data_IF_366476517714
#
_entry.id   IF_366476517714
#
_cell.length_a   1.000
_cell.length_b   1.000
_cell.length_c   1.000
_cell.angle_alpha   90.00
_cell.angle_beta   90.00
_cell.angle_gamma   90.00
#
_symmetry.space_group_name_H-M   'P 1'
#
loop_
_entity.id
_entity.type
_entity.pdbx_description
1 polymer ?
#
# COMPACT_ATOMS: atom_id res chain seq x y z
N UNK A 1 15.79 17.65 -11.62
CA UNK A 1 15.62 16.77 -12.38
C UNK A 1 14.40 16.16 -11.92
N UNK A 2 13.10 15.94 -13.02
CA UNK A 2 11.73 15.24 -12.29
C UNK A 2 12.00 14.06 -12.26
N UNK A 3 12.05 13.06 -11.32
CA UNK A 3 12.24 11.51 -11.30
C UNK A 3 11.07 11.19 -12.17
N UNK A 4 11.31 10.05 -13.25
CA UNK A 4 10.11 9.50 -13.78
C UNK A 4 9.12 9.00 -13.09
N UNK A 5 7.92 8.92 -12.95
CA UNK A 5 6.87 8.17 -12.33
C UNK A 5 7.30 6.79 -11.83
N UNK A 6 7.73 5.63 -12.94
CA UNK A 6 8.63 4.90 -12.67
C UNK A 6 10.02 5.01 -11.68
N UNK A 7 10.54 5.71 -11.49
CA UNK A 7 11.25 5.67 -10.60
C UNK A 7 11.10 6.14 -9.20
N UNK A 8 10.05 7.33 -8.88
CA UNK A 8 9.43 7.35 -7.90
C UNK A 8 8.25 5.93 -6.93
N UNK A 9 7.50 5.00 -8.31
CA UNK A 9 7.45 3.69 -7.56
C UNK A 9 8.85 2.94 -7.58
N UNK A 10 9.43 2.76 -8.06
CA UNK A 10 10.50 1.59 -7.26
C UNK A 10 11.65 2.36 -6.11
N UNK A 11 11.23 3.51 -5.99
CA UNK A 11 11.69 4.38 -4.77
C UNK A 11 10.99 3.62 -3.78
N UNK A 12 9.34 4.34 -3.80
CA UNK A 12 8.34 3.89 -3.00
C UNK A 12 8.49 2.43 -2.46
N UNK A 13 8.47 1.34 -3.62
CA UNK A 13 8.35 0.25 -3.33
C UNK A 13 9.63 -0.64 -2.45
N UNK A 14 11.01 -0.10 -2.79
CA UNK A 14 12.20 0.01 -2.04
C UNK A 14 11.38 0.30 -0.32
N UNK A 15 11.43 1.42 0.33
CA UNK A 15 11.21 1.57 1.11
C UNK A 15 10.04 1.00 2.14
N UNK A 16 8.87 0.74 1.24
CA UNK A 16 7.47 -0.20 1.70
C UNK A 16 8.38 -1.28 2.02
N UNK A 17 9.30 -2.00 1.38
CA UNK A 17 10.02 -3.43 1.56
C UNK A 17 10.76 -3.79 2.56
N UNK A 18 11.56 -2.37 2.80
CA UNK A 18 12.28 -2.32 4.01
C UNK A 18 11.68 -1.92 5.33
N UNK A 19 10.35 -1.65 5.46
CA UNK A 19 9.56 -1.11 6.45
C UNK A 19 8.79 -3.11 7.18
N UNK A 20 9.18 -2.69 8.76
CA UNK A 20 8.63 -3.63 9.38
C UNK A 20 7.01 -3.48 9.02
N UNK A 21 6.37 -4.32 9.73
CA UNK A 21 4.62 -4.80 9.38
C UNK A 21 3.86 -3.61 10.57
N UNK A 22 4.53 -2.78 11.33
CA UNK A 22 3.53 -1.85 12.48
C UNK A 22 3.92 -0.48 11.01
N UNK A 23 5.18 -0.31 10.75
CA UNK A 23 5.38 0.54 10.25
C UNK A 23 4.63 0.99 8.68
N UNK A 24 4.69 -0.42 8.24
CA UNK A 24 3.48 -0.64 6.81
C UNK A 24 1.76 0.17 7.26
N UNK A 25 1.39 -0.49 8.37
CA UNK A 25 0.41 -0.24 8.36
C UNK A 25 0.23 1.04 9.14
N UNK A 26 0.87 1.98 9.76
CA UNK A 26 0.79 3.21 10.07
C UNK A 26 1.03 3.97 8.47
N UNK A 27 2.03 3.89 7.91
CA UNK A 27 2.01 4.38 6.51
C UNK A 27 0.67 4.41 5.96
N UNK A 28 0.10 3.01 5.52
CA UNK A 28 -1.15 2.86 5.13
C UNK A 28 -1.93 3.41 5.63
N UNK A 29 -2.26 3.86 7.14
CA UNK A 29 -3.26 4.37 7.95
C UNK A 29 -2.90 6.07 7.47
N UNK A 30 -1.74 6.63 7.66
CA UNK A 30 -1.80 8.15 7.13
C UNK A 30 -1.86 8.22 5.40
N UNK A 31 -1.73 7.22 4.58
CA UNK A 31 -2.44 7.46 3.45
C UNK A 31 -3.98 7.55 3.59
N UNK A 32 -4.53 6.83 3.88
CA UNK A 32 -6.02 6.80 4.27
C UNK A 32 -6.27 5.63 3.48
N UNK A 33 -5.52 4.80 3.24
CA UNK A 33 -5.66 2.98 2.65
C UNK A 33 -6.00 2.42 3.43
N UNK A 34 -5.85 2.66 4.64
CA UNK A 34 -6.20 1.49 5.89
C UNK A 34 -6.63 2.78 7.03
N UNK A 35 -8.28 2.48 7.32
CA UNK A 35 -9.02 2.97 8.27
C UNK A 35 -8.27 3.04 9.65
N UNK A 36 -8.28 3.49 10.93
CA UNK A 36 -7.92 3.70 12.06
C UNK A 36 -8.50 2.18 13.08
N UNK A 37 -9.42 1.70 12.56
CA UNK A 37 -9.76 0.11 13.09
C UNK A 37 -8.58 -0.93 12.17
N UNK A 38 -7.84 -0.58 11.27
CA UNK A 38 -6.85 -1.73 10.31
C UNK A 38 -7.71 -2.40 9.62
N UNK A 39 -8.85 -1.76 8.99
CA UNK A 39 -9.86 -2.35 7.94
C UNK A 39 -9.58 -0.84 6.93
N UNK A 40 -9.29 -2.22 5.51
CA UNK A 40 -9.24 -1.65 4.42
C UNK A 40 -10.05 -0.01 3.67
N UNK A 41 -9.96 1.14 3.82
CA UNK A 41 -10.78 2.16 3.23
C UNK A 41 -11.43 1.44 2.02
N UNK A 42 -12.92 2.35 2.31
CA UNK A 42 -13.77 1.77 1.02
C UNK A 42 -13.42 2.06 -0.72
N UNK A 43 -12.74 3.05 -0.68
CA UNK A 43 -12.12 3.19 -1.98
C UNK A 43 -10.88 2.40 -2.95
N UNK A 44 -10.52 1.45 -1.65
CA UNK A 44 -9.67 0.61 -1.72
C UNK A 44 -10.23 -0.71 -2.11
N UNK A 45 -11.09 -1.01 -1.66
CA UNK A 45 -11.72 -2.81 -1.30
C UNK A 45 -11.56 -3.09 -2.29
N UNK A 46 -12.51 -2.40 -3.19
CA UNK A 46 -12.47 -3.20 -4.83
C UNK A 46 -11.30 -3.99 -5.65
N UNK A 47 -10.14 -2.85 -5.30
CA UNK A 47 -8.47 -2.78 -5.96
C UNK A 47 -8.02 -3.91 -5.20
N UNK A 48 -7.84 -4.32 -4.04
CA UNK A 48 -7.28 -4.76 -2.98
C UNK A 48 -7.73 -6.16 -3.14
N UNK A 49 -9.11 -6.72 -3.48
CA UNK A 49 -10.01 -8.26 -3.46
C UNK A 49 -9.47 -8.68 -4.87
N UNK A 50 -8.53 -8.13 -6.00
CA UNK A 50 -8.76 -9.20 -6.93
C UNK A 50 -6.86 -9.92 -6.39
N UNK A 51 -6.02 -9.36 -5.60
CA UNK A 51 -5.19 -10.68 -5.35
C UNK A 51 -5.79 -11.79 -4.37
N UNK A 52 -6.54 -12.16 -3.83
CA UNK A 52 -7.29 -13.05 -2.94
C UNK A 52 -7.92 -14.23 -3.73
N UNK A 53 -8.19 -14.13 -5.00
CA UNK A 53 -9.00 -14.94 -5.92
C UNK A 53 -8.25 -15.41 -6.99
N UNK A 54 -6.83 -15.86 -6.96
CA UNK A 54 -6.11 -16.37 -7.65
C UNK A 54 -4.97 -17.82 -6.94
N UNK A 55 -5.93 -19.04 -7.31
CA UNK A 55 -5.63 -20.54 -6.94
C UNK A 55 -6.14 -20.85 -5.13
N UNK A 56 -7.27 -21.51 -5.93
CA UNK A 56 -7.80 -22.87 -5.28
C UNK A 56 -6.78 -24.02 -5.99
#
# INVERSE_FOLDING_TARGET
MDASPAEIWKAARKTLHSMTTAQKVETLKGAGILTVKGNVSEPYKGVIRKSVSQSN
#
